data_IF_757466020420
#
_entry.id   IF_757466020420
#
_cell.length_a   1.000
_cell.length_b   1.000
_cell.length_c   1.000
_cell.angle_alpha   90.00
_cell.angle_beta   90.00
_cell.angle_gamma   90.00
#
_symmetry.space_group_name_H-M   'P 1'
#
loop_
_entity.id
_entity.type
_entity.pdbx_description
1 polymer ?
#
# COMPACT_ATOMS: atom_id res chain seq x y z
N UNK A 1 24.21 49.78 -5.40
CA UNK A 1 23.18 49.40 -4.59
C UNK A 1 22.86 48.02 -4.37
N UNK A 2 22.89 47.38 -3.09
CA UNK A 2 22.82 46.26 -2.08
C UNK A 2 21.13 46.13 -2.45
N UNK A 3 20.19 44.96 -2.95
CA UNK A 3 19.13 44.29 -2.46
C UNK A 3 19.15 43.27 -2.12
N UNK A 4 18.93 42.90 -1.18
CA UNK A 4 18.92 41.69 0.53
C UNK A 4 17.78 41.25 -0.08
N UNK A 5 17.17 40.05 -0.48
CA UNK A 5 16.35 38.96 0.07
C UNK A 5 16.75 37.90 -0.16
N UNK A 6 16.95 37.41 1.12
CA UNK A 6 17.17 35.96 1.46
C UNK A 6 16.24 35.02 1.09
N UNK A 7 16.42 33.96 0.63
CA UNK A 7 15.30 32.82 0.05
C UNK A 7 14.87 32.07 1.67
N UNK A 8 14.01 32.05 2.80
CA UNK A 8 13.50 31.22 3.56
C UNK A 8 13.58 29.97 2.92
N UNK A 9 14.96 28.95 3.24
CA UNK A 9 15.04 27.46 3.10
C UNK A 9 13.62 27.03 3.94
N UNK A 10 12.84 26.72 3.37
CA UNK A 10 11.75 26.44 3.98
C UNK A 10 12.45 24.65 4.51
N UNK A 11 12.31 24.84 5.56
CA UNK A 11 12.78 24.21 6.56
C UNK A 11 12.22 22.40 5.96
N UNK A 12 13.40 21.77 5.36
CA UNK A 12 13.09 20.63 4.79
C UNK A 12 12.75 19.78 6.12
N UNK A 13 11.31 19.29 6.44
CA UNK A 13 11.00 18.56 7.68
C UNK A 13 11.34 16.64 6.94
N UNK A 14 12.46 16.30 7.57
CA UNK A 14 13.16 14.95 7.39
C UNK A 14 12.00 14.34 8.01
N UNK A 15 10.94 13.71 7.78
CA UNK A 15 10.02 13.12 8.56
C UNK A 15 10.39 11.75 8.82
N UNK A 16 10.48 10.90 9.85
CA UNK A 16 10.93 9.51 9.79
C UNK A 16 9.59 8.32 9.14
N UNK A 17 9.62 7.66 8.86
CA UNK A 17 8.76 6.77 8.24
C UNK A 17 7.73 6.63 9.26
N UNK A 18 7.86 6.14 10.46
CA UNK A 18 6.79 6.27 11.40
C UNK A 18 6.09 7.80 12.04
N UNK A 19 6.66 8.56 11.24
CA UNK A 19 5.84 9.94 11.72
C UNK A 19 4.62 9.94 10.77
N UNK A 20 4.63 9.09 9.46
CA UNK A 20 3.61 8.89 8.49
C UNK A 20 3.00 7.90 8.94
N UNK A 21 3.08 6.66 9.16
CA UNK A 21 3.01 5.17 8.93
C UNK A 21 2.39 5.25 10.97
N UNK A 22 1.39 4.47 11.02
CA UNK A 22 1.09 3.76 12.07
C UNK A 22 2.30 3.00 12.85
N UNK A 23 2.42 3.16 14.08
CA UNK A 23 3.85 2.27 14.61
C UNK A 23 3.47 0.74 14.75
N UNK A 24 1.79 0.40 14.81
CA UNK A 24 1.55 -0.73 14.75
C UNK A 24 1.16 -1.45 13.39
N UNK A 25 1.35 -0.80 12.05
CA UNK A 25 1.34 -1.15 11.21
C UNK A 25 1.14 -2.70 10.80
N UNK A 26 2.59 -2.86 11.26
CA UNK A 26 3.06 -4.33 10.39
C UNK A 26 2.24 -5.40 11.85
N UNK A 27 2.31 -5.51 12.68
CA UNK A 27 1.41 -6.24 13.57
C UNK A 27 0.46 -7.11 13.12
N UNK A 28 -0.35 -7.25 12.54
CA UNK A 28 -1.00 -8.19 11.80
C UNK A 28 0.07 -9.20 10.90
N UNK A 29 1.05 -8.51 9.73
CA UNK A 29 1.39 -8.81 9.28
C UNK A 29 3.33 -9.16 9.82
N UNK A 30 3.87 -9.24 10.77
CA UNK A 30 4.83 -10.02 11.41
C UNK A 30 4.00 -11.17 12.85
N UNK A 31 2.65 -11.44 12.45
CA UNK A 31 1.78 -12.33 13.81
C UNK A 31 1.87 -13.79 12.86
N UNK A 32 1.47 -15.32 13.51
CA UNK A 32 1.21 -16.26 13.27
C UNK A 32 0.47 -16.52 12.24
N UNK A 33 -0.77 -15.51 12.35
CA UNK A 33 -2.31 -15.47 11.25
C UNK A 33 -1.25 -14.39 9.94
N UNK A 34 -0.12 -14.41 10.02
CA UNK A 34 0.15 -13.20 9.16
C UNK A 34 -0.28 -13.94 7.39
N UNK A 35 -0.11 -14.97 7.19
CA UNK A 35 -0.88 -15.19 5.70
C UNK A 35 -2.27 -14.48 5.58
N UNK A 36 -3.18 -15.27 6.33
CA UNK A 36 -4.77 -14.38 6.55
C UNK A 36 -4.92 -12.78 6.64
N UNK A 37 -3.95 -12.34 6.87
CA UNK A 37 -3.89 -10.77 6.97
C UNK A 37 -3.56 -10.07 5.95
N UNK A 38 -2.41 -10.57 5.10
CA UNK A 38 -2.16 -10.55 4.29
C UNK A 38 -2.86 -10.75 2.93
N UNK A 39 -3.64 -11.35 2.94
CA UNK A 39 -4.55 -11.75 2.15
C UNK A 39 -5.69 -11.34 2.11
N UNK A 40 -6.25 -10.78 3.18
CA UNK A 40 -7.70 -10.05 3.68
C UNK A 40 -7.46 -8.67 3.29
N UNK A 41 -6.27 -8.07 3.49
CA UNK A 41 -5.62 -6.70 3.46
C UNK A 41 -5.63 -6.61 2.31
N UNK A 42 -4.87 -7.62 1.07
CA UNK A 42 -4.95 -7.52 -0.83
C UNK A 42 -6.22 -7.75 -1.56
N UNK A 43 -7.28 -8.39 -0.49
CA UNK A 43 -8.83 -8.69 -1.24
C UNK A 43 -9.43 -7.18 -0.81
N UNK A 44 -9.42 -7.22 0.33
CA UNK A 44 -9.97 -5.36 0.66
C UNK A 44 -9.48 -4.77 -0.23
N UNK A 45 -8.29 -4.19 -0.29
CA UNK A 45 -8.09 -3.28 -1.03
C UNK A 45 -8.34 -3.27 -2.69
N UNK A 46 -8.35 -4.44 -2.94
CA UNK A 46 -8.54 -4.66 -4.38
C UNK A 46 -10.08 -4.95 -4.77
N UNK A 47 -11.21 -5.26 -4.00
CA UNK A 47 -12.49 -5.43 -4.34
C UNK A 47 -13.47 -4.88 -3.27
N UNK A 48 -13.09 -4.43 -2.23
CA UNK A 48 -13.85 -3.47 -1.23
C UNK A 48 -13.43 -2.20 -1.29
N UNK A 49 -12.29 -1.62 -1.43
CA UNK A 49 -11.81 -0.20 -1.71
C UNK A 49 -11.67 0.10 -3.14
N UNK A 50 -10.74 -0.61 -4.11
CA UNK A 50 -10.06 -0.01 -4.76
C UNK A 50 -11.19 0.34 -6.25
N UNK A 51 -12.47 0.12 -6.10
CA UNK A 51 -13.80 -0.38 -6.85
C UNK A 51 -14.87 0.46 -6.37
N UNK A 52 -14.38 1.00 -5.10
CA UNK A 52 -16.01 2.18 -4.59
C UNK A 52 -15.59 3.45 -5.23
N UNK A 53 -16.50 3.70 -5.09
CA UNK A 53 -16.82 5.50 -5.57
C UNK A 53 -17.08 6.35 -4.15
N UNK A 54 -17.69 5.69 -3.23
CA UNK A 54 -17.62 6.24 -1.80
C UNK A 54 -17.35 4.90 -0.87
N UNK A 55 -16.58 5.64 -0.05
CA UNK A 55 -16.41 4.90 1.43
C UNK A 55 -17.78 3.42 1.67
N UNK A 56 -17.25 2.36 2.11
CA UNK A 56 -17.97 1.52 2.25
C UNK A 56 -18.60 1.63 3.91
N UNK A 57 -20.02 1.12 3.46
CA UNK A 57 -20.19 1.15 4.90
C UNK A 57 -19.52 -0.06 5.79
N UNK A 58 -19.61 -0.06 7.36
CA UNK A 58 -18.68 -1.23 8.56
C UNK A 58 -19.65 -2.07 8.07
N UNK A 59 -20.79 -2.07 8.12
CA UNK A 59 -21.64 -3.63 7.86
C UNK A 59 -21.39 -4.29 6.95
N UNK A 60 -20.75 -3.31 5.72
CA UNK A 60 -20.74 -4.01 4.12
C UNK A 60 -19.27 -4.69 4.73
N UNK A 61 -18.03 -4.15 5.22
CA UNK A 61 -16.90 -3.97 5.47
C UNK A 61 -16.79 -5.32 5.94
N UNK A 62 -17.72 -5.77 7.29
CA UNK A 62 -17.34 -6.48 7.50
C UNK A 62 -18.35 -7.96 7.27
N UNK A 63 -19.33 -8.13 6.40
CA UNK A 63 -19.70 -8.97 5.72
C UNK A 63 -18.31 -9.78 4.77
N UNK A 64 -18.01 -8.59 3.61
CA UNK A 64 -16.82 -9.02 2.90
C UNK A 64 -15.61 -9.58 3.68
N UNK A 65 -15.17 -9.41 5.31
CA UNK A 65 -14.31 -9.95 5.95
C UNK A 65 -14.83 -11.37 6.09
N UNK A 66 -15.91 -11.18 6.47
CA UNK A 66 -16.70 -12.70 7.05
C UNK A 66 -16.49 -13.91 5.48
N UNK A 67 -17.27 -13.20 4.39
CA UNK A 67 -17.47 -13.97 3.32
C UNK A 67 -15.92 -14.43 2.91
N UNK A 68 -14.84 -13.47 3.04
CA UNK A 68 -13.16 -13.82 2.72
C UNK A 68 -12.97 -14.84 3.79
N UNK A 69 -13.49 -14.98 4.97
CA UNK A 69 -12.63 -16.04 6.20
C UNK A 69 -13.25 -17.33 5.52
N UNK A 70 -14.17 -17.23 5.45
CA UNK A 70 -15.29 -18.58 5.11
C UNK A 70 -14.45 -19.09 4.06
N UNK A 71 -14.04 -18.54 2.74
CA UNK A 71 -13.38 -18.89 1.93
C UNK A 71 -12.11 -19.47 1.87
N UNK A 72 -11.29 -18.72 2.63
CA UNK A 72 -10.08 -19.04 3.36
C UNK A 72 -10.01 -20.07 4.03
N UNK A 73 -10.70 -20.42 5.10
CA UNK A 73 -10.42 -21.05 5.84
C UNK A 73 -10.80 -22.87 5.11
N UNK A 74 -11.80 -22.74 4.09
CA UNK A 74 -12.25 -23.58 3.29
C UNK A 74 -10.62 -24.34 2.13
N UNK A 75 -9.67 -23.70 2.19
CA UNK A 75 -8.54 -23.65 1.07
C UNK A 75 -7.61 -24.22 1.68
N UNK A 76 -7.22 -22.96 3.57
CA UNK A 76 -6.30 -23.46 4.18
C UNK A 76 -6.35 -24.08 4.95
N UNK A 77 -7.52 -24.87 5.58
CA UNK A 77 -7.54 -25.41 6.83
C UNK A 77 -8.20 -24.25 8.27
N UNK A 78 -8.42 -24.82 8.82
CA UNK A 78 -8.11 -23.80 10.20
C UNK A 78 -7.35 -23.31 11.05
N UNK A 79 -6.53 -22.49 10.24
CA UNK A 79 -5.31 -22.15 10.63
C UNK A 79 -5.51 -20.80 11.59
N UNK A 80 -6.30 -20.72 12.05
CA UNK A 80 -7.04 -19.32 12.87
C UNK A 80 -6.79 -19.89 14.17
N UNK A 81 -7.23 -21.19 14.26
CA UNK A 81 -7.09 -21.41 15.62
C UNK A 81 -5.71 -22.28 16.38
N UNK A 82 -4.77 -21.94 16.36
CA UNK A 82 -3.41 -22.15 16.92
C UNK A 82 -3.12 -21.93 18.37
N UNK A 83 -4.30 -21.08 19.33
CA UNK A 83 -4.03 -20.64 21.06
C UNK A 83 -5.11 -21.05 21.54
N UNK A 84 -6.38 -21.76 21.05
CA UNK A 84 -7.54 -21.74 22.20
C UNK A 84 -8.19 -23.11 22.19
N UNK A 85 -7.97 -23.98 23.09
CA UNK A 85 -9.01 -24.92 23.49
C UNK A 85 -10.66 -23.94 24.25
N UNK A 86 -10.98 -23.43 23.18
CA UNK A 86 -11.73 -22.40 23.61
C UNK A 86 -13.17 -22.70 22.21
N UNK A 87 -14.33 -22.90 22.40
CA UNK A 87 -15.58 -23.46 21.61
C UNK A 87 -15.52 -22.32 20.28
N UNK A 88 -15.62 -22.90 19.63
CA UNK A 88 -15.59 -22.14 17.80
C UNK A 88 -16.89 -21.15 18.14
N UNK A 89 -15.30 -20.28 18.05
CA UNK A 89 -16.20 -18.75 17.68
C UNK A 89 -16.68 -18.69 16.77
N UNK A 90 -17.89 -18.37 16.66
CA UNK A 90 -19.10 -17.56 15.31
C UNK A 90 -18.12 -16.94 14.72
N UNK A 91 -19.08 -17.19 13.55
CA UNK A 91 -18.13 -16.48 12.17
C UNK A 91 -18.28 -15.28 12.20
N UNK A 92 -18.95 -14.38 12.93
CA UNK A 92 -18.94 -13.49 12.71
C UNK A 92 -18.06 -12.14 13.82
N UNK A 93 -18.11 -12.99 14.83
CA UNK A 93 -17.03 -12.81 15.92
C UNK A 93 -16.00 -12.32 15.44
N UNK A 94 -15.54 -13.66 14.90
CA UNK A 94 -13.92 -13.67 14.06
C UNK A 94 -13.93 -12.77 13.03
N UNK A 95 -14.79 -12.55 12.24
CA UNK A 95 -15.37 -10.95 11.08
C UNK A 95 -14.91 -10.03 12.41
N UNK A 96 -15.65 -9.84 13.44
CA UNK A 96 -15.19 -8.85 14.19
C UNK A 96 -14.18 -8.54 14.50
N UNK A 97 -13.27 -9.21 15.21
CA UNK A 97 -11.87 -9.77 15.72
C UNK A 97 -10.99 -9.22 14.53
N UNK A 98 -11.01 -9.49 13.29
CA UNK A 98 -9.98 -9.05 12.07
C UNK A 98 -10.37 -7.59 12.10
N UNK A 99 -11.91 -7.69 12.17
CA UNK A 99 -11.99 -5.56 11.32
C UNK A 99 -11.33 -5.08 12.72
N UNK A 100 -11.95 -5.05 13.81
CA UNK A 100 -10.88 -4.46 14.80
C UNK A 100 -9.65 -4.62 14.86
N UNK A 101 -8.66 -5.58 14.57
CA UNK A 101 -7.41 -5.48 14.43
C UNK A 101 -6.86 -4.99 13.75
N UNK A 102 -7.58 -5.13 12.53
CA UNK A 102 -6.84 -3.98 11.71
C UNK A 102 -7.43 -2.42 11.42
N UNK A 103 -8.62 -2.41 12.43
CA UNK A 103 -8.39 -0.81 12.49
C UNK A 103 -7.49 -0.21 13.83
N UNK A 104 -7.25 -1.05 14.90
CA UNK A 104 -6.58 -0.83 15.97
C UNK A 104 -4.96 -0.27 15.36
N UNK A 105 -4.96 -1.05 14.65
CA UNK A 105 -3.21 -1.16 13.67
C UNK A 105 -2.92 -0.44 13.05
N UNK A 106 -4.18 0.36 12.49
CA UNK A 106 -4.35 1.69 11.55
C UNK A 106 -3.97 1.44 10.40
N UNK A 107 -4.77 0.00 9.56
CA UNK A 107 -5.00 -0.32 8.26
C UNK A 107 -6.31 0.56 7.89
N UNK A 108 -7.38 0.29 8.83
CA UNK A 108 -8.63 1.41 8.56
C UNK A 108 -8.89 1.96 9.32
N UNK A 109 -9.68 2.85 8.80
CA UNK A 109 -10.27 4.22 9.42
C UNK A 109 -11.81 4.56 9.54
N UNK A 110 -12.48 4.22 10.44
CA UNK A 110 -13.87 4.14 10.91
C UNK A 110 -14.09 5.94 10.93
N UNK A 111 -15.38 6.00 10.58
CA UNK A 111 -15.31 7.59 10.06
C UNK A 111 -17.31 7.71 10.34
N UNK A 112 -17.66 8.20 10.86
CA UNK A 112 -19.55 8.60 11.04
C UNK A 112 -19.98 10.12 10.43
N UNK A 113 -20.30 9.29 9.25
CA UNK A 113 -21.57 10.49 8.65
C UNK A 113 -22.91 10.37 8.71
N UNK A 114 -23.39 11.46 9.22
CA UNK A 114 -24.60 11.13 10.71
C UNK A 114 -25.02 10.04 11.32
N UNK A 115 -26.12 9.28 10.65
CA UNK A 115 -26.09 7.89 11.01
C UNK A 115 -25.76 6.76 10.59
N UNK A 116 -24.93 6.73 9.76
CA UNK A 116 -23.85 5.59 9.08
C UNK A 116 -22.72 5.76 9.48
N UNK A 117 -21.90 4.58 9.70
CA UNK A 117 -20.79 4.45 10.01
C UNK A 117 -19.60 4.00 8.82
N UNK A 118 -18.59 4.31 8.32
CA UNK A 118 -18.19 4.32 6.96
C UNK A 118 -16.86 4.25 7.26
N UNK A 119 -15.90 2.99 6.08
CA UNK A 119 -14.92 2.91 6.46
C UNK A 119 -13.86 3.16 5.13
N UNK A 120 -13.13 4.00 5.68
CA UNK A 120 -11.63 3.62 4.35
C UNK A 120 -10.61 2.63 4.63
N UNK A 121 -9.59 3.30 3.86
CA UNK A 121 -8.06 2.51 4.28
C UNK A 121 -7.49 4.04 4.27
N UNK A 122 -6.81 3.55 5.45
CA UNK A 122 -5.60 4.76 6.03
C UNK A 122 -4.99 5.05 4.61
N UNK A 123 -5.08 6.47 4.32
CA UNK A 123 -3.75 6.77 2.49
C UNK A 123 -2.37 6.73 2.63
N UNK A 124 -1.84 6.73 4.20
CA UNK A 124 -0.82 6.44 4.10
C UNK A 124 -0.32 4.80 4.37
N UNK A 125 -1.37 4.27 4.79
CA UNK A 125 -1.24 2.35 4.75
C UNK A 125 -1.62 1.89 3.09
N UNK A 126 -2.26 2.84 2.54
CA UNK A 126 -3.27 2.62 1.24
C UNK A 126 -1.70 2.19 -0.27
N UNK A 127 -0.91 3.29 0.30
CA UNK A 127 0.49 3.54 -0.97
C UNK A 127 0.92 2.00 -0.55
N UNK A 128 1.15 1.54 0.78
CA UNK A 128 1.84 0.48 1.12
C UNK A 128 1.50 -1.00 0.68
N UNK A 129 0.04 -1.05 0.59
CA UNK A 129 -1.08 -1.98 0.20
C UNK A 129 -1.11 -1.71 -1.69
N UNK A 130 -0.57 -0.87 -2.12
CA UNK A 130 -0.59 -1.01 -3.38
C UNK A 130 0.50 -1.53 -4.06
N UNK A 131 2.03 -1.27 -3.48
CA UNK A 131 2.96 -1.95 -3.64
C UNK A 131 3.20 -3.40 -3.24
N UNK A 132 2.25 -3.71 -2.34
CA UNK A 132 2.21 -5.26 -1.90
C UNK A 132 1.89 -5.96 -2.51
N UNK A 133 0.27 -5.71 -3.05
CA UNK A 133 -0.54 -5.89 -4.21
C UNK A 133 0.41 -5.97 -5.80
N UNK A 134 1.57 -5.41 -6.28
CA UNK A 134 2.15 -5.08 -7.08
C UNK A 134 3.13 -6.91 -7.32
N UNK A 135 3.66 -6.69 -6.22
CA UNK A 135 4.42 -7.89 -5.14
C UNK A 135 4.02 -9.40 -5.10
N UNK A 136 2.98 -9.44 -4.79
CA UNK A 136 1.78 -10.54 -4.94
C UNK A 136 1.67 -10.90 -6.23
N UNK A 137 1.24 -10.02 -7.16
CA UNK A 137 1.12 -10.53 -8.82
C UNK A 137 2.05 -10.64 -9.72
N UNK A 138 3.13 -10.44 -9.09
CA UNK A 138 4.77 -10.30 -9.75
C UNK A 138 4.67 -9.71 -10.78
N UNK A 139 4.15 -8.12 -11.00
CA UNK A 139 4.24 -7.53 -11.78
C UNK A 139 5.47 -7.01 -12.38
N UNK A 140 6.20 -7.18 -13.34
CA UNK A 140 7.64 -7.12 -13.58
C UNK A 140 7.39 -6.08 -14.07
N UNK A 141 8.33 -4.72 -13.46
CA UNK A 141 8.62 -3.65 -13.82
C UNK A 141 8.69 -3.42 -15.17
N UNK A 142 8.20 -2.85 -16.08
CA UNK A 142 8.20 -3.00 -17.76
C UNK A 142 9.56 -1.91 -17.82
N UNK A 143 10.90 -2.20 -18.30
CA UNK A 143 12.10 -1.77 -18.45
C UNK A 143 12.47 -1.19 -19.62
N UNK A 144 11.33 -1.24 -20.31
CA UNK A 144 11.52 -0.71 -21.76
C UNK A 144 10.49 0.65 -21.91
N UNK A 145 9.25 0.49 -20.55
CA UNK A 145 8.61 1.92 -20.56
C UNK A 145 9.52 2.77 -19.78
N UNK A 146 10.12 2.73 -18.77
CA UNK A 146 11.26 3.54 -17.88
C UNK A 146 12.49 3.96 -19.07
N UNK A 147 13.04 3.63 -19.58
CA UNK A 147 13.89 4.17 -20.93
C UNK A 147 13.51 4.91 -21.42
N UNK A 148 12.34 4.19 -22.03
CA UNK A 148 11.12 5.79 -22.82
C UNK A 148 10.38 7.00 -22.09
N UNK A 149 10.26 6.69 -21.05
CA UNK A 149 10.03 7.89 -20.31
C UNK A 149 11.07 9.00 -19.66
N UNK A 150 12.49 8.58 -19.99
CA UNK A 150 13.41 9.20 -19.04
C UNK A 150 13.61 10.01 -20.49
N UNK A 151 13.52 9.02 -22.16
CA UNK A 151 14.27 10.09 -23.27
C UNK A 151 13.52 10.74 -24.01
N UNK A 152 12.06 10.40 -23.50
CA UNK A 152 10.93 11.30 -23.66
C UNK A 152 11.33 12.63 -22.48
N UNK A 153 11.15 12.69 -21.67
CA UNK A 153 11.54 13.38 -21.06
C UNK A 153 12.73 14.46 -20.85
N UNK A 154 14.18 13.78 -21.44
CA UNK A 154 15.18 14.42 -22.05
C UNK A 154 14.51 15.21 -23.02
N UNK A 155 14.45 14.61 -24.37
CA UNK A 155 13.96 15.36 -25.97
C UNK A 155 12.90 16.25 -25.38
N UNK A 156 12.07 16.15 -24.39
CA UNK A 156 11.21 17.41 -24.38
C UNK A 156 11.71 18.40 -23.25
N UNK A 157 12.58 18.15 -23.00
CA UNK A 157 13.41 19.00 -22.26
C UNK A 157 14.43 19.81 -23.00
N UNK A 158 15.03 19.26 -23.86
CA UNK A 158 15.77 20.22 -25.00
C UNK A 158 15.03 20.69 -26.01
N UNK A 159 14.00 20.14 -26.17
CA UNK A 159 12.97 20.80 -27.57
C UNK A 159 12.47 21.93 -26.70
N UNK A 160 12.60 22.35 -25.81
CA UNK A 160 11.74 23.82 -24.78
C UNK A 160 12.35 23.73 -23.64
N UNK A 161 13.61 24.20 -23.43
CA UNK A 161 14.51 24.09 -21.97
C UNK A 161 13.74 25.15 -21.30
N UNK A 162 13.45 26.07 -22.46
CA UNK A 162 12.63 27.42 -20.96
C UNK A 162 11.01 27.46 -20.07
N UNK A 163 10.68 26.26 -20.68
CA UNK A 163 9.40 25.82 -20.08
C UNK A 163 9.29 24.38 -19.56
N UNK A 164 10.22 23.48 -19.61
CA UNK A 164 9.97 22.23 -19.44
C UNK A 164 11.36 21.89 -18.77
N UNK A 165 12.55 22.73 -17.93
CA UNK A 165 12.95 22.39 -17.63
C UNK A 165 13.28 21.37 -15.72
N UNK A 166 11.80 21.04 -15.74
CA UNK A 166 11.16 20.00 -15.04
C UNK A 166 11.47 18.75 -15.38
N UNK A 167 11.81 18.76 -16.56
CA UNK A 167 11.84 17.24 -17.52
C UNK A 167 13.22 16.93 -17.02
N UNK A 168 13.93 17.82 -16.64
CA UNK A 168 15.58 17.44 -16.42
C UNK A 168 15.44 16.52 -15.24
N UNK A 169 14.86 16.98 -14.39
CA UNK A 169 14.79 15.99 -12.82
C UNK A 169 13.89 14.96 -13.45
N UNK A 170 12.77 15.01 -13.56
CA UNK A 170 11.61 13.72 -14.21
C UNK A 170 12.96 12.83 -15.13
N UNK A 171 14.00 13.13 -15.69
CA UNK A 171 14.58 12.29 -16.54
C UNK A 171 15.62 11.49 -15.65
N UNK A 172 16.05 12.60 -14.55
CA UNK A 172 17.42 12.18 -13.63
C UNK A 172 16.54 11.03 -12.42
N UNK A 173 15.22 11.21 -11.80
CA UNK A 173 14.43 10.31 -11.19
C UNK A 173 14.21 8.92 -11.89
N UNK A 174 14.08 9.00 -13.13
CA UNK A 174 13.65 7.68 -14.27
C UNK A 174 15.04 6.81 -14.53
N UNK A 175 15.73 8.09 -14.93
CA UNK A 175 17.10 7.28 -14.70
C UNK A 175 17.93 6.27 -13.72
N UNK A 176 17.37 6.85 -12.64
CA UNK A 176 17.49 6.35 -10.69
C UNK A 176 16.83 5.40 -10.43
N UNK A 177 15.60 5.14 -11.28
CA UNK A 177 14.99 4.12 -11.06
C UNK A 177 15.47 3.51 -12.11
N UNK A 178 15.41 3.48 -13.13
CA UNK A 178 15.90 2.21 -14.53
C UNK A 178 17.31 1.77 -13.71
N UNK A 179 18.14 2.18 -13.33
CA UNK A 179 19.42 1.48 -12.44
C UNK A 179 18.86 0.85 -11.13
N UNK A 180 17.97 1.33 -10.05
CA UNK A 180 17.68 0.26 -9.53
C UNK A 180 17.17 -1.06 -9.76
N UNK A 181 15.87 -1.00 -11.09
CA UNK A 181 15.70 -2.07 -11.78
C UNK A 181 16.84 -2.78 -12.06
N UNK A 182 17.67 -2.58 -13.05
CA UNK A 182 18.62 -3.08 -13.14
C UNK A 182 19.59 -4.08 -12.58
N UNK A 183 19.97 -3.55 -11.00
CA UNK A 183 20.46 -3.92 -10.34
C UNK A 183 19.38 -5.16 -9.13
N UNK A 184 18.71 -4.85 -9.78
CA UNK A 184 17.03 -6.06 -9.06
C UNK A 184 16.95 -6.82 -10.12
N UNK A 185 17.18 -6.90 -11.56
CA UNK A 185 17.34 -7.91 -12.10
C UNK A 185 18.50 -8.94 -12.49
N UNK A 186 19.51 -8.21 -12.20
CA UNK A 186 21.02 -8.80 -11.71
C UNK A 186 20.93 -9.83 -10.27
N UNK A 187 20.38 -9.25 -9.81
CA UNK A 187 20.46 -10.36 -8.28
C UNK A 187 19.06 -11.17 -8.49
N UNK A 188 18.13 -10.78 -9.40
CA UNK A 188 17.16 -12.20 -9.55
C UNK A 188 17.58 -13.12 -10.45
N UNK A 189 18.94 -13.21 -11.29
CA UNK A 189 19.44 -13.93 -12.15
C UNK A 189 20.07 -14.46 -11.31
N UNK A 190 20.83 -14.22 -10.45
CA UNK A 190 21.51 -14.71 -9.58
C UNK A 190 20.76 -15.78 -8.87
N UNK A 191 19.61 -15.79 -8.28
CA UNK A 191 18.88 -16.46 -7.52
C UNK A 191 18.18 -17.99 -8.48
N UNK A 192 18.45 -17.95 -9.32
CA UNK A 192 18.17 -18.95 -10.51
C UNK A 192 19.19 -19.62 -10.89
N UNK A 193 20.19 -19.62 -10.85
CA UNK A 193 21.62 -20.62 -10.91
C UNK A 193 21.66 -20.95 -9.46
#
# INVERSE_FOLDING_TARGET
MPLIRGGRSVPEVDLALFDVLPSELFKPLGSPSRRFYADLLLFLHERTFSLAAEAPRRAQVLQEIADFQQRWESRNGDSLAESSDSPATAPEDRARAAYQRLSDTGWLIEHKDRYIRLVDLDPDASGLLHVLSEIERGETRTYGGAVIAVLSSLESAAANPAERSENVRNAVRGARDFLAHMRMVSVSLRKVE
#
